data_IF_940002587949
#
_entry.id   IF_940002587949
#
_cell.length_a   1.000
_cell.length_b   1.000
_cell.length_c   1.000
_cell.angle_alpha   90.00
_cell.angle_beta   90.00
_cell.angle_gamma   90.00
#
_symmetry.space_group_name_H-M   'P 1'
#
loop_
_entity.id
_entity.type
_entity.pdbx_description
1 polymer ?
#
# COMPACT_ATOMS: atom_id res chain seq x y z
N UNK A 1 -5.64 52.52 -51.15
CA UNK A 1 -6.58 52.40 -49.74
C UNK A 1 -7.34 50.85 -49.92
N UNK A 2 -6.95 49.71 -50.49
CA UNK A 2 -7.31 48.48 -50.43
C UNK A 2 -6.25 47.65 -49.35
N UNK A 3 -4.91 48.15 -49.42
CA UNK A 3 -3.90 47.07 -49.19
C UNK A 3 -3.94 47.89 -47.40
N UNK A 4 -4.31 48.79 -47.33
CA UNK A 4 -4.88 49.38 -45.75
C UNK A 4 -5.46 48.71 -44.42
N UNK A 5 -6.47 48.56 -45.48
CA UNK A 5 -7.31 47.50 -44.82
C UNK A 5 -7.98 46.33 -44.78
N UNK A 6 -7.16 45.22 -45.80
CA UNK A 6 -6.49 44.16 -45.35
C UNK A 6 -5.28 44.03 -44.43
N UNK A 7 -4.80 44.80 -43.88
CA UNK A 7 -3.53 45.14 -42.46
C UNK A 7 -4.39 45.03 -41.44
N UNK A 8 -5.48 46.32 -41.10
CA UNK A 8 -6.52 46.25 -40.34
C UNK A 8 -7.21 44.98 -40.02
N UNK A 9 -7.80 44.21 -40.81
CA UNK A 9 -8.48 43.01 -40.44
C UNK A 9 -7.63 41.74 -39.86
N UNK A 10 -6.35 41.75 -40.78
CA UNK A 10 -5.60 40.71 -39.79
C UNK A 10 -5.05 41.32 -38.97
N UNK A 11 -4.30 41.97 -38.16
CA UNK A 11 -3.79 42.77 -36.96
C UNK A 11 -5.08 42.02 -35.95
N UNK A 12 -6.76 43.23 -36.16
CA UNK A 12 -7.76 42.69 -35.49
C UNK A 12 -8.00 41.55 -35.10
N UNK A 13 -7.47 40.59 -35.89
CA UNK A 13 -7.45 39.02 -36.34
C UNK A 13 -6.84 38.49 -34.69
N UNK A 14 -5.55 38.95 -35.39
CA UNK A 14 -4.61 38.65 -34.35
C UNK A 14 -4.88 38.69 -32.57
N UNK A 15 -5.36 40.35 -32.78
CA UNK A 15 -5.77 40.35 -31.23
C UNK A 15 -6.95 39.77 -30.87
N UNK A 16 -7.48 39.54 -31.49
CA UNK A 16 -9.24 38.51 -30.86
C UNK A 16 -8.30 37.01 -30.80
N UNK A 17 -7.33 36.54 -31.24
CA UNK A 17 -7.03 35.14 -30.74
C UNK A 17 -5.93 34.78 -29.46
N UNK A 18 -5.17 36.58 -29.33
CA UNK A 18 -4.54 36.81 -28.01
C UNK A 18 -5.70 36.99 -26.61
N UNK A 19 -6.71 37.41 -27.03
CA UNK A 19 -7.82 37.63 -26.22
C UNK A 19 -8.73 36.20 -25.78
N UNK A 20 -8.23 34.72 -26.33
CA UNK A 20 -8.93 33.63 -25.89
C UNK A 20 -8.02 32.79 -24.91
N UNK A 21 -6.62 33.88 -24.64
CA UNK A 21 -6.40 32.92 -23.29
C UNK A 21 -6.56 33.76 -21.98
N UNK A 22 -7.69 33.81 -22.09
CA UNK A 22 -8.21 34.19 -20.58
C UNK A 22 -8.23 33.25 -19.69
N UNK A 23 -7.12 33.25 -19.09
CA UNK A 23 -6.78 32.61 -17.52
C UNK A 23 -8.42 31.14 -17.35
N UNK A 24 -7.40 30.30 -17.74
CA UNK A 24 -8.22 29.09 -16.26
C UNK A 24 -7.49 29.17 -15.36
N UNK A 25 -8.05 29.71 -14.17
CA UNK A 25 -7.58 29.73 -12.77
C UNK A 25 -7.83 28.38 -12.58
N UNK A 26 -7.34 27.99 -12.44
CA UNK A 26 -7.07 26.62 -11.58
C UNK A 26 -7.03 27.47 -10.62
N UNK A 27 -8.45 27.23 -9.77
CA UNK A 27 -8.45 27.50 -8.53
C UNK A 27 -7.51 26.98 -7.88
N UNK A 28 -6.83 26.71 -7.03
CA UNK A 28 -6.09 25.96 -6.21
C UNK A 28 -6.54 25.75 -5.67
N UNK A 29 -7.49 24.42 -5.56
CA UNK A 29 -8.37 23.73 -4.65
C UNK A 29 -7.21 22.89 -3.96
N UNK A 30 -7.42 23.13 -2.57
CA UNK A 30 -6.04 22.40 -1.71
C UNK A 30 -6.40 20.62 -1.46
N UNK A 31 -5.05 19.97 -2.19
CA UNK A 31 -4.95 19.21 -2.17
C UNK A 31 -5.77 18.04 -1.33
N UNK A 32 -6.54 16.90 -1.84
CA UNK A 32 -7.54 15.91 -0.85
C UNK A 32 -6.33 15.42 0.15
N UNK A 33 -6.86 15.37 0.98
CA UNK A 33 -6.74 14.30 2.40
C UNK A 33 -7.18 12.87 1.84
N UNK A 34 -5.79 12.37 2.22
CA UNK A 34 -6.35 10.68 1.90
C UNK A 34 -7.24 10.10 3.18
N UNK A 35 -7.87 9.58 2.62
CA UNK A 35 -9.13 8.76 3.73
C UNK A 35 -8.27 7.70 4.85
N UNK A 36 -8.29 8.18 5.99
CA UNK A 36 -7.96 7.07 7.54
C UNK A 36 -7.99 5.70 6.93
N UNK A 37 -7.52 4.52 7.20
CA UNK A 37 -7.86 3.25 7.37
C UNK A 37 -9.23 3.26 8.33
N UNK A 38 -10.20 2.40 7.87
CA UNK A 38 -11.42 2.20 9.19
C UNK A 38 -10.19 1.39 10.15
N UNK A 39 -10.71 1.18 11.79
CA UNK A 39 -10.25 0.02 12.22
C UNK A 39 -10.44 -1.23 12.22
N UNK A 40 -11.34 -1.83 11.48
CA UNK A 40 -11.45 -3.22 11.10
C UNK A 40 -11.68 -3.24 9.81
N UNK A 41 -11.13 -4.10 8.71
CA UNK A 41 -11.67 -4.47 7.46
C UNK A 41 -10.94 -5.50 7.07
N UNK A 42 -11.36 -6.56 5.92
CA UNK A 42 -10.75 -7.17 5.16
C UNK A 42 -10.75 -6.73 3.49
N UNK A 43 -9.28 -7.53 3.53
CA UNK A 43 -9.33 -6.56 2.17
C UNK A 43 -8.62 -8.08 1.00
N UNK A 44 -9.45 -8.50 0.42
CA UNK A 44 -8.82 -9.35 -1.28
C UNK A 44 -7.89 -8.56 -1.83
N UNK A 45 -6.29 -9.54 -2.03
CA UNK A 45 -5.85 -8.71 -3.21
C UNK A 45 -4.84 -9.79 -4.03
N UNK A 46 -4.97 -9.01 -5.53
CA UNK A 46 -3.94 -9.79 -6.54
C UNK A 46 -2.82 -8.86 -6.31
N UNK A 47 -1.07 -9.97 -5.72
CA UNK A 47 -0.64 -8.99 -6.22
C UNK A 47 0.44 -9.71 -6.95
N UNK A 48 1.54 -8.93 -7.55
CA UNK A 48 2.37 -9.52 -8.62
C UNK A 48 4.01 -9.08 -8.77
N UNK A 49 4.84 -9.36 -8.71
CA UNK A 49 6.29 -8.74 -8.70
C UNK A 49 6.88 -9.69 -10.32
N UNK A 50 6.56 -9.08 -11.34
CA UNK A 50 7.84 -9.67 -12.16
C UNK A 50 6.74 -10.89 -12.54
N UNK A 51 5.98 -11.06 -12.36
CA UNK A 51 4.99 -12.79 -12.79
C UNK A 51 4.97 -13.51 -12.28
N UNK A 52 5.33 -13.20 -10.89
CA UNK A 52 4.80 -13.84 -9.13
C UNK A 52 4.05 -13.20 -9.36
N UNK A 53 2.50 -13.88 -9.23
CA UNK A 53 1.32 -13.88 -9.30
C UNK A 53 1.02 -14.23 -7.56
N UNK A 54 0.41 -13.41 -6.97
CA UNK A 54 -0.19 -14.01 -5.42
C UNK A 54 -1.41 -13.55 -4.80
N UNK A 55 -2.37 -14.77 -4.33
CA UNK A 55 -3.50 -13.95 -3.64
C UNK A 55 -3.11 -14.11 -2.36
N UNK A 56 -3.17 -12.23 -1.44
CA UNK A 56 -3.92 -12.32 -0.36
C UNK A 56 -4.64 -11.54 0.47
N UNK A 57 -5.26 -11.97 1.70
CA UNK A 57 -6.41 -12.01 2.26
C UNK A 57 -5.79 -11.11 3.71
N UNK A 58 -5.97 -9.84 3.53
CA UNK A 58 -5.77 -9.00 4.43
C UNK A 58 -6.71 -8.62 5.76
N UNK A 59 -6.12 -9.41 6.77
CA UNK A 59 -7.11 -9.26 7.50
C UNK A 59 -6.98 -7.95 8.68
N UNK A 60 -7.32 -6.73 8.95
CA UNK A 60 -6.58 -5.70 9.36
C UNK A 60 -7.43 -5.73 10.90
N UNK A 61 -7.49 -5.48 11.95
CA UNK A 61 -8.07 -5.16 13.48
C UNK A 61 -7.23 -4.63 14.26
N UNK A 62 -7.53 -2.58 13.92
CA UNK A 62 -6.60 -2.11 15.00
C UNK A 62 -6.85 -2.04 16.29
N UNK A 63 -8.35 -2.05 16.63
CA UNK A 63 -8.90 -2.26 18.25
C UNK A 63 -8.20 -2.86 18.58
N UNK A 64 -7.88 -4.29 17.97
CA UNK A 64 -7.18 -5.75 19.01
C UNK A 64 -5.40 -5.56 18.51
N UNK A 65 -5.00 -4.67 18.02
CA UNK A 65 -3.41 -4.44 17.55
C UNK A 65 -2.97 -5.30 17.14
N UNK A 66 -4.20 -5.87 16.11
CA UNK A 66 -3.65 -7.15 14.79
C UNK A 66 -3.55 -6.85 13.39
N UNK A 67 -3.10 -7.59 12.81
CA UNK A 67 -2.78 -7.69 11.34
C UNK A 67 -2.29 -8.74 10.71
N UNK A 68 -3.05 -9.53 9.82
CA UNK A 68 -2.83 -10.64 9.21
C UNK A 68 -2.93 -10.77 7.60
N UNK A 69 -2.18 -11.13 7.06
CA UNK A 69 -1.27 -11.79 5.55
C UNK A 69 -1.66 -12.66 5.55
N UNK A 70 -2.34 -13.53 4.69
CA UNK A 70 -2.48 -15.29 4.43
C UNK A 70 -1.88 -14.84 2.88
N UNK A 71 -1.11 -15.11 2.78
CA UNK A 71 -0.43 -15.35 1.30
C UNK A 71 -0.67 -16.30 0.51
N UNK A 72 -0.72 -16.62 -0.45
CA UNK A 72 -1.05 -17.97 -1.71
C UNK A 72 -0.45 -17.70 -3.24
N UNK A 73 1.01 -18.02 -3.24
CA UNK A 73 1.35 -17.68 -4.66
C UNK A 73 0.54 -18.91 -5.49
N UNK A 74 0.65 -18.12 -6.67
CA UNK A 74 -0.25 -18.89 -7.75
C UNK A 74 0.13 -20.77 -7.45
N UNK A 75 1.63 -20.47 -8.29
CA UNK A 75 1.76 -21.74 -8.01
C UNK A 75 2.65 -22.73 -7.44
N UNK A 76 2.65 -22.37 -5.78
CA UNK A 76 3.04 -22.74 -4.65
C UNK A 76 1.71 -23.65 -4.31
N UNK A 77 1.62 -24.78 -3.31
CA UNK A 77 0.62 -25.50 -2.65
C UNK A 77 0.79 -24.86 -0.99
N UNK A 78 1.76 -24.14 -0.66
CA UNK A 78 2.00 -23.85 0.94
C UNK A 78 1.07 -22.45 0.80
N UNK A 79 0.72 -22.11 1.88
CA UNK A 79 0.13 -20.47 2.37
C UNK A 79 1.34 -20.12 3.13
N UNK A 80 1.83 -18.90 3.33
CA UNK A 80 2.37 -18.32 4.05
C UNK A 80 1.34 -17.12 4.71
N UNK A 81 1.83 -17.86 5.94
CA UNK A 81 1.00 -16.51 7.21
C UNK A 81 1.90 -15.77 8.13
N UNK A 82 1.47 -14.38 7.73
CA UNK A 82 2.00 -13.28 8.46
C UNK A 82 0.90 -12.71 9.38
N UNK A 83 1.49 -13.07 10.28
CA UNK A 83 0.71 -12.28 11.79
C UNK A 83 0.87 -11.48 13.18
N UNK A 84 0.77 -9.95 12.14
CA UNK A 84 1.48 -9.13 12.84
C UNK A 84 1.07 -8.17 13.94
N UNK A 85 1.57 -7.92 15.31
CA UNK A 85 1.20 -7.61 16.76
C UNK A 85 1.52 -5.57 16.46
N UNK A 86 0.75 -5.33 17.04
CA UNK A 86 1.04 -3.22 17.14
C UNK A 86 1.94 -3.21 18.10
N UNK A 87 2.68 -4.61 18.65
CA UNK A 87 4.00 -4.56 19.93
C UNK A 87 4.91 -4.55 18.92
N UNK A 88 4.72 -4.79 17.65
CA UNK A 88 6.18 -5.20 16.79
C UNK A 88 6.47 -6.46 16.20
N UNK A 89 6.09 -7.41 17.15
CA UNK A 89 6.25 -8.90 17.01
C UNK A 89 5.18 -9.17 15.75
N UNK A 90 5.81 -10.23 15.04
CA UNK A 90 5.24 -10.91 13.49
C UNK A 90 6.13 -12.21 13.35
N UNK A 91 4.75 -13.05 13.38
CA UNK A 91 5.03 -14.57 13.51
C UNK A 91 4.52 -14.79 11.76
N UNK A 92 5.76 -14.92 10.95
CA UNK A 92 5.50 -16.09 9.45
C UNK A 92 5.67 -17.10 9.41
N UNK A 93 4.84 -17.85 9.50
CA UNK A 93 4.69 -19.18 9.35
C UNK A 93 4.04 -20.24 7.89
N UNK A 94 4.33 -21.18 8.17
CA UNK A 94 3.27 -22.06 6.96
C UNK A 94 2.49 -23.28 8.12
N UNK A 95 1.19 -23.50 7.27
CA UNK A 95 0.38 -24.78 8.36
C UNK A 95 0.33 -25.99 7.56
N UNK A 96 1.27 -26.23 6.62
CA UNK A 96 1.27 -27.45 5.84
C UNK A 96 1.91 -28.64 6.79
N UNK A 97 1.58 -29.44 6.95
CA UNK A 97 2.37 -30.62 7.86
C UNK A 97 3.02 -31.30 7.18
N UNK A 98 3.61 -31.41 6.63
CA UNK A 98 5.26 -31.77 5.44
C UNK A 98 5.89 -30.83 5.79
N UNK A 99 5.49 -29.26 5.61
CA UNK A 99 6.46 -28.11 6.02
C UNK A 99 6.26 -27.18 6.60
N UNK A 100 6.11 -27.79 8.26
CA UNK A 100 5.63 -26.23 9.30
C UNK A 100 7.17 -25.89 9.49
N UNK A 101 7.11 -24.23 9.25
CA UNK A 101 8.05 -23.03 9.54
C UNK A 101 7.19 -22.04 10.22
N UNK A 102 8.50 -21.45 11.18
CA UNK A 102 7.83 -20.27 12.22
C UNK A 102 8.84 -19.15 11.83
N UNK A 103 9.63 -18.69 11.37
CA UNK A 103 10.14 -17.41 11.86
C UNK A 103 9.10 -16.14 12.69
N UNK A 104 9.88 -15.51 13.87
CA UNK A 104 9.40 -14.78 14.79
C UNK A 104 10.29 -13.78 14.18
N UNK A 105 9.95 -12.87 13.96
CA UNK A 105 10.45 -11.18 13.81
C UNK A 105 9.86 -9.83 14.42
N UNK A 106 10.85 -9.03 15.10
CA UNK A 106 10.26 -7.75 15.93
C UNK A 106 10.56 -6.76 14.70
N UNK A 107 9.65 -5.71 14.76
CA UNK A 107 9.39 -4.46 13.82
C UNK A 107 9.52 -3.83 14.98
N UNK A 108 9.93 -2.53 15.16
CA UNK A 108 9.72 -1.25 15.67
C UNK A 108 8.41 -0.54 15.77
N UNK A 109 7.94 -0.28 14.82
CA UNK A 109 7.11 0.34 13.71
C UNK A 109 5.45 -0.15 14.58
N UNK A 110 5.29 -1.72 14.57
CA UNK A 110 4.41 -2.53 14.16
C UNK A 110 3.69 -2.69 13.27
N UNK A 111 2.16 -2.83 13.35
CA UNK A 111 1.19 -2.13 12.54
C UNK A 111 0.87 -1.15 12.16
N UNK A 112 0.50 -0.86 10.82
CA UNK A 112 -0.07 0.64 10.47
C UNK A 112 -0.78 0.92 10.78
N UNK A 113 -0.43 2.21 11.74
CA UNK A 113 -1.97 3.11 12.26
C UNK A 113 -3.09 3.42 11.00
N UNK A 114 -4.04 3.82 11.16
CA UNK A 114 -5.62 4.08 10.74
C UNK A 114 -4.73 4.78 9.95
N UNK A 115 -4.19 6.37 10.34
CA UNK A 115 -3.91 7.88 9.48
C UNK A 115 -2.07 7.36 8.66
N UNK A 116 -2.30 5.87 8.83
CA UNK A 116 -0.15 5.89 8.11
C UNK A 116 -0.06 6.90 7.00
N UNK A 117 -0.76 7.28 6.11
CA UNK A 117 -0.95 8.58 5.15
C UNK A 117 -0.57 10.27 5.14
N UNK A 118 -1.16 9.76 6.68
CA UNK A 118 -0.36 11.53 7.61
C UNK A 118 0.87 12.24 6.90
N UNK A 119 1.12 13.22 6.28
CA UNK A 119 2.06 13.92 5.71
C UNK A 119 3.08 12.72 4.53
N UNK A 120 2.12 12.19 3.70
CA UNK A 120 2.38 11.67 2.56
C UNK A 120 2.36 12.65 0.82
N UNK A 121 2.80 12.75 0.13
CA UNK A 121 2.87 14.05 -1.04
C UNK A 121 1.73 13.26 -1.85
N UNK A 122 1.09 14.04 -2.25
CA UNK A 122 0.52 14.21 -3.31
C UNK A 122 0.54 14.13 -4.66
N UNK A 123 0.35 13.30 -5.65
CA UNK A 123 0.79 13.01 -7.01
C UNK A 123 -0.38 13.39 -8.11
N UNK A 124 -1.40 14.21 -7.53
CA UNK A 124 -2.38 14.40 -8.69
C UNK A 124 -3.36 13.12 -8.66
N UNK A 125 -3.83 12.70 -9.90
CA UNK A 125 -5.05 11.78 -10.20
C UNK A 125 -4.68 10.96 -11.09
N UNK A 126 -4.91 10.01 -11.57
CA UNK A 126 -4.46 8.84 -12.23
C UNK A 126 -5.90 8.20 -12.34
N UNK A 127 -6.02 7.30 -13.91
CA UNK A 127 -6.81 6.24 -13.78
C UNK A 127 -6.05 4.86 -14.02
N UNK A 128 -6.71 4.13 -13.45
CA UNK A 128 -6.06 2.91 -12.99
C UNK A 128 -7.40 2.06 -12.44
N UNK A 129 -7.21 0.78 -13.25
CA UNK A 129 -8.30 -0.40 -13.41
C UNK A 129 -9.69 0.13 -13.49
N UNK A 130 -10.21 1.00 -14.55
CA UNK A 130 -11.60 1.91 -14.68
C UNK A 130 -11.74 2.58 -13.77
N UNK A 131 -11.05 2.76 -12.43
CA UNK A 131 -11.24 4.12 -11.34
C UNK A 131 -10.39 5.30 -11.81
N UNK A 132 -11.00 6.49 -11.34
CA UNK A 132 -9.97 7.63 -10.95
C UNK A 132 -9.63 7.86 -9.97
N UNK A 133 -8.15 7.65 -10.16
CA UNK A 133 -7.69 7.61 -8.00
C UNK A 133 -6.65 8.94 -8.02
N UNK A 134 -6.77 9.51 -7.16
CA UNK A 134 -5.90 10.23 -6.18
C UNK A 134 -4.70 9.44 -5.52
N UNK A 135 -3.67 9.37 -6.07
CA UNK A 135 -2.32 9.10 -6.16
C UNK A 135 -1.59 9.72 -4.62
N UNK A 136 -1.41 9.05 -3.78
CA UNK A 136 -0.31 9.46 -2.58
C UNK A 136 1.35 8.64 -2.79
N UNK A 137 2.16 9.58 -2.36
CA UNK A 137 3.33 8.80 -2.55
C UNK A 137 3.76 8.83 -0.53
N UNK A 138 4.35 7.51 -0.08
CA UNK A 138 4.45 7.90 1.27
C UNK A 138 5.55 7.18 1.87
N UNK A 139 6.94 8.04 2.12
CA UNK A 139 8.56 8.14 2.17
C UNK A 139 9.22 6.60 1.06
N UNK A 140 9.03 7.16 -0.20
CA UNK A 140 9.57 5.92 -1.56
C UNK A 140 9.31 4.92 -1.21
N UNK A 141 7.79 4.54 -0.14
CA UNK A 141 8.46 2.93 0.08
C UNK A 141 6.96 2.74 -0.79
N UNK A 142 5.76 3.53 -0.71
CA UNK A 142 4.51 2.93 -1.23
C UNK A 142 3.96 4.08 -2.05
N UNK A 143 3.05 3.75 -2.69
CA UNK A 143 2.14 4.36 -3.65
C UNK A 143 0.78 3.89 -3.68
N UNK A 144 0.17 4.97 -3.07
CA UNK A 144 -1.77 4.09 -2.77
C UNK A 144 -2.20 4.97 -3.54
N UNK A 145 -2.86 4.57 -3.99
CA UNK A 145 -3.80 5.23 -5.01
C UNK A 145 -5.24 4.70 -4.43
N UNK A 146 -5.93 5.86 -4.56
CA UNK A 146 -7.60 5.88 -3.70
C UNK A 146 -8.34 6.06 -4.71
N UNK A 147 -9.71 5.43 -4.94
CA UNK A 147 -10.72 5.68 -5.62
C UNK A 147 -11.54 7.42 -5.39
N UNK A 148 -11.21 8.39 -6.47
CA UNK A 148 -12.13 9.69 -6.23
C UNK A 148 -13.31 9.76 -5.17
N UNK A 149 -14.42 8.75 -5.73
CA UNK A 149 -15.52 8.72 -5.81
C UNK A 149 -15.84 8.02 -4.03
N UNK A 150 -15.46 6.91 -4.20
CA UNK A 150 -15.72 6.31 -2.99
C UNK A 150 -14.41 6.23 -1.56
N UNK A 151 -13.61 6.88 -2.09
CA UNK A 151 -12.34 7.02 -1.10
C UNK A 151 -12.00 5.36 -0.63
N UNK A 152 -12.10 4.48 -1.41
CA UNK A 152 -11.60 2.86 -1.11
C UNK A 152 -10.20 2.64 -1.81
N UNK A 153 -8.98 2.12 -0.96
CA UNK A 153 -8.17 1.70 -1.95
C UNK A 153 -8.61 0.72 -3.44
N UNK A 154 -7.89 1.17 -4.15
CA UNK A 154 -7.89 0.44 -5.52
C UNK A 154 -6.31 -0.22 -5.46
N UNK A 155 -5.42 -0.01 -5.76
CA UNK A 155 -3.92 -0.45 -5.91
C UNK A 155 -2.97 -0.09 -5.05
N UNK A 156 -2.06 -0.57 -4.73
CA UNK A 156 -0.40 -0.28 -4.26
C UNK A 156 0.75 -0.98 -5.09
N UNK A 157 1.21 0.24 -5.05
CA UNK A 157 2.99 -0.04 -5.49
C UNK A 157 3.82 0.33 -4.47
N UNK A 158 4.27 -0.86 -4.45
CA UNK A 158 5.62 -1.36 -3.28
C UNK A 158 7.04 -0.99 -4.06
N UNK A 159 7.62 -0.40 -3.14
CA UNK A 159 9.68 -0.25 -3.38
C UNK A 159 10.29 -1.00 -4.05
N UNK A 160 9.48 -2.45 -3.50
CA UNK A 160 10.04 -4.05 -3.40
C UNK A 160 9.77 -4.30 -5.00
N UNK A 161 9.11 -3.85 -6.06
CA UNK A 161 8.42 -3.95 -7.07
C UNK A 161 7.12 -4.52 -7.01
N UNK A 162 6.40 -4.79 -6.38
CA UNK A 162 4.97 -5.46 -6.27
C UNK A 162 4.15 -4.68 -6.37
N UNK A 163 3.37 -4.92 -6.95
CA UNK A 163 2.12 -4.17 -7.59
C UNK A 163 0.48 -4.93 -6.75
N UNK A 164 0.03 -4.18 -5.75
CA UNK A 164 -0.86 -4.94 -5.15
C UNK A 164 -2.62 -4.34 -5.97
N UNK A 165 -3.05 -5.27 -6.04
CA UNK A 165 -4.69 -4.99 -7.13
C UNK A 165 -5.58 -5.00 -6.32
N UNK A 166 -6.48 -4.46 -5.26
CA UNK A 166 -7.71 -4.39 -4.50
C UNK A 166 -8.77 -5.42 -5.29
N UNK A 167 -9.29 -6.21 -4.82
CA UNK A 167 -11.03 -6.88 -5.30
C UNK A 167 -11.99 -6.76 -4.69
N UNK A 168 -11.57 -6.68 -3.12
CA UNK A 168 -12.84 -6.15 -2.18
C UNK A 168 -12.01 -6.04 -1.69
N UNK A 169 -13.39 -4.90 -0.35
CA UNK A 169 -12.67 -4.07 0.83
C UNK A 169 -14.19 -3.96 1.73
N UNK A 170 -14.23 -4.49 2.53
CA UNK A 170 -15.01 -5.01 3.06
C UNK A 170 -14.71 -4.67 5.15
N UNK A 171 -15.32 -3.10 4.89
CA UNK A 171 -14.66 -2.18 5.87
C UNK A 171 -15.93 -3.02 7.13
N UNK A 172 -15.47 -2.98 8.11
CA UNK A 172 -16.01 -3.82 9.49
C UNK A 172 -15.73 -4.91 9.85
N UNK A 173 -15.06 -6.12 8.18
CA UNK A 173 -14.95 -7.48 8.41
C UNK A 173 -13.91 -7.51 9.97
N UNK A 174 -14.54 -9.03 10.06
CA UNK A 174 -14.00 -9.07 11.21
C UNK A 174 -13.53 -10.46 11.24
N UNK A 175 -12.22 -11.32 12.10
CA UNK A 175 -11.94 -12.71 12.11
C UNK A 175 -12.25 -13.13 13.04
N UNK A 176 -12.58 -13.90 13.26
CA UNK A 176 -12.79 -14.63 14.55
C UNK A 176 -11.65 -15.33 15.62
N UNK A 177 -11.40 -14.94 17.14
CA UNK A 177 -10.23 -15.00 17.37
C UNK A 177 -9.56 -16.18 17.15
N UNK A 178 -10.02 -17.20 17.67
CA UNK A 178 -9.18 -18.45 17.31
C UNK A 178 -8.30 -18.47 16.07
N UNK A 179 -8.82 -17.99 15.26
CA UNK A 179 -7.81 -17.90 13.97
C UNK A 179 -6.60 -16.60 14.07
N UNK A 180 -6.86 -15.74 15.16
CA UNK A 180 -5.19 -14.32 15.10
C UNK A 180 -4.09 -15.33 16.21
N UNK A 181 -4.52 -16.94 16.49
CA UNK A 181 -3.21 -17.71 16.69
C UNK A 181 -1.89 -17.85 16.26
N UNK A 182 -1.04 -17.68 16.75
CA UNK A 182 0.37 -18.34 15.86
C UNK A 182 0.97 -19.88 16.26
N UNK A 183 1.03 -20.40 15.55
CA UNK A 183 1.08 -22.16 15.91
C UNK A 183 1.54 -22.40 17.01
N UNK A 184 1.90 -23.47 17.88
CA UNK A 184 2.40 -23.56 18.63
C UNK A 184 3.97 -23.96 18.82
N UNK A 185 4.67 -24.25 17.36
CA UNK A 185 5.53 -24.35 17.39
C UNK A 185 6.50 -23.24 16.91
N UNK A 186 5.66 -22.20 17.16
CA UNK A 186 6.27 -20.75 16.63
C UNK A 186 7.02 -20.12 18.26
N UNK A 187 6.73 -20.90 19.55
CA UNK A 187 7.19 -20.92 20.62
C UNK A 187 8.26 -21.66 21.36
N UNK A 188 8.61 -22.57 20.49
CA UNK A 188 9.83 -23.69 20.84
C UNK A 188 10.98 -23.41 20.84
N UNK A 189 11.38 -22.22 19.96
CA UNK A 189 13.05 -21.92 19.15
C UNK A 189 13.37 -21.19 20.92
N UNK A 190 12.86 -20.50 22.12
CA UNK A 190 13.12 -20.07 23.06
C UNK A 190 14.40 -20.66 23.79
N UNK A 191 14.27 -21.90 23.28
CA UNK A 191 15.52 -22.94 23.81
C UNK A 191 17.05 -23.00 23.10
N UNK A 192 16.81 -21.49 21.98
CA UNK A 192 18.13 -22.12 20.58
C UNK A 192 18.79 -20.41 21.01
N UNK A 193 18.47 -19.02 21.33
CA UNK A 193 18.80 -17.84 21.39
C UNK A 193 19.44 -17.31 22.59
N UNK A 194 20.63 -17.91 22.47
CA UNK A 194 21.90 -17.37 23.47
C UNK A 194 22.62 -16.89 22.66
N UNK A 195 22.48 -17.40 20.54
CA UNK A 195 23.66 -16.76 20.19
C UNK A 195 23.18 -16.63 18.84
N UNK A 196 23.28 -15.40 18.63
CA UNK A 196 23.06 -14.75 17.13
C UNK A 196 23.14 -13.11 16.82
N UNK A 197 24.25 -12.95 16.31
CA UNK A 197 23.91 -11.37 16.10
C UNK A 197 23.14 -10.96 14.78
N UNK A 198 22.21 -9.40 15.03
CA UNK A 198 22.51 -8.48 13.81
C UNK A 198 22.40 -8.74 12.70
N UNK A 199 21.56 -8.62 12.17
CA UNK A 199 21.25 -8.66 10.61
C UNK A 199 22.02 -9.60 9.74
N UNK A 200 20.94 -10.56 9.36
CA UNK A 200 21.22 -11.59 7.85
C UNK A 200 20.64 -11.14 7.01
N UNK A 201 20.99 -11.07 6.05
CA UNK A 201 20.42 -10.24 4.20
C UNK A 201 19.39 -11.33 4.10
N UNK A 202 18.08 -10.66 3.40
CA UNK A 202 17.35 -11.12 2.43
C UNK A 202 17.57 -12.75 1.91
N UNK A 203 16.15 -13.23 2.75
CA UNK A 203 15.89 -14.72 1.75
C UNK A 203 15.79 -13.96 0.46
N UNK A 204 16.09 -14.37 -0.57
CA UNK A 204 15.78 -14.70 -1.96
C UNK A 204 14.01 -14.61 -1.64
N UNK A 205 13.19 -13.84 -1.92
CA UNK A 205 11.69 -14.30 -1.63
C UNK A 205 11.43 -13.43 -0.45
N UNK A 206 11.80 -11.96 -0.44
CA UNK A 206 11.13 -11.12 0.67
C UNK A 206 9.67 -11.50 1.58
N UNK A 207 9.26 -11.71 2.53
CA UNK A 207 7.97 -11.75 3.13
C UNK A 207 7.44 -10.52 3.18
N UNK A 208 6.03 -10.92 2.73
CA UNK A 208 5.23 -9.79 2.03
C UNK A 208 4.67 -8.91 2.83
N UNK A 209 4.33 -9.93 3.73
CA UNK A 209 3.64 -8.41 4.95
C UNK A 209 4.68 -7.38 5.96
N UNK A 210 5.97 -7.63 5.65
CA UNK A 210 7.21 -6.72 5.37
C UNK A 210 7.00 -5.42 4.52
N UNK A 211 6.24 -5.73 3.48
CA UNK A 211 5.78 -4.69 2.54
C UNK A 211 4.53 -3.28 3.02
N UNK A 212 4.33 -3.66 4.04
CA UNK A 212 3.24 -2.72 4.22
C UNK A 212 3.95 -1.95 5.43
N UNK A 213 5.52 -2.23 6.09
CA UNK A 213 5.82 -1.60 7.15
C UNK A 213 6.45 -0.60 6.84
N UNK A 214 6.72 0.40 7.47
CA UNK A 214 7.01 1.71 7.23
C UNK A 214 8.81 1.76 7.74
N UNK A 215 9.35 2.32 6.70
CA UNK A 215 10.85 2.55 7.07
C UNK A 215 10.71 3.38 8.79
N UNK A 216 11.83 3.18 9.12
CA UNK A 216 11.74 3.96 10.13
C UNK A 216 13.06 5.07 10.02
N UNK A 217 12.09 6.36 10.19
CA UNK A 217 13.15 7.37 9.75
C UNK A 217 14.43 7.52 10.53
N UNK A 218 15.29 6.78 9.85
CA UNK A 218 16.66 7.20 10.87
C UNK A 218 17.79 6.47 9.59
N UNK A 219 17.56 7.87 7.97
CA UNK A 219 18.91 8.26 7.42
C UNK A 219 19.10 9.40 6.61
N UNK A 220 18.63 10.39 7.73
CA UNK A 220 19.57 11.54 7.06
C UNK A 220 20.14 12.43 8.18
N UNK A 221 21.25 12.04 8.50
CA UNK A 221 22.36 12.65 8.82
C UNK A 221 23.40 12.69 8.40
#
# INVERSE_FOLDING_TARGET
MAIAREQVYFTAFLLLLSLSELASSKSATEDPIPAEWPHQFHALMFMNRTGNLQKLDLWYDWSNGRNFNIIQNQLDHVVTYDLEWNNGTSFIYTLDPSHPTCQVIHVEVGILRPNWLDGATYLGQQRVDNFLCNVWEKVDFIWYYEDVLTRRPVKWIFYSGYTAHVMTFEVGAVLEDPNWQAPVYCFSENEKENNSPILRPAVPGGVLGSLMRGISARETM
#
